data_IF_694600613166
#
_entry.id   IF_694600613166
#
_cell.length_a   1.000
_cell.length_b   1.000
_cell.length_c   1.000
_cell.angle_alpha   90.00
_cell.angle_beta   90.00
_cell.angle_gamma   90.00
#
_symmetry.space_group_name_H-M   'P 1'
#
loop_
_entity.id
_entity.type
_entity.pdbx_description
1 polymer ?
#
# COMPACT_ATOMS: atom_id res chain seq x y z
N UNK A 1 7.84 26.25 5.07
CA UNK A 1 6.59 25.39 3.84
C UNK A 1 7.40 24.44 2.98
N UNK A 2 7.16 23.32 2.82
CA UNK A 2 7.30 22.54 1.58
C UNK A 2 6.88 22.94 -0.30
N UNK A 3 7.85 22.62 -0.67
CA UNK A 3 7.78 22.67 -2.37
C UNK A 3 6.60 22.25 -2.33
N UNK A 4 5.43 22.98 -2.73
CA UNK A 4 4.31 22.45 -3.79
C UNK A 4 4.43 21.01 -4.55
N UNK A 5 5.21 21.31 -5.42
CA UNK A 5 5.40 19.85 -6.56
C UNK A 5 5.72 18.58 -5.55
N UNK A 6 6.30 18.90 -4.62
CA UNK A 6 6.93 17.91 -3.18
C UNK A 6 5.62 17.35 -2.61
N UNK A 7 4.56 18.24 -2.09
CA UNK A 7 3.58 17.93 -1.40
C UNK A 7 2.83 16.91 -2.10
N UNK A 8 2.87 17.14 -3.52
CA UNK A 8 1.87 17.04 -4.54
C UNK A 8 2.08 15.48 -4.92
N UNK A 9 3.77 15.13 -4.62
CA UNK A 9 4.06 13.45 -5.56
C UNK A 9 4.29 12.92 -3.85
N UNK A 10 4.34 13.54 -2.73
CA UNK A 10 4.18 12.62 -1.64
C UNK A 10 2.27 12.21 -1.34
N UNK A 11 1.34 13.08 -1.47
CA UNK A 11 0.61 12.86 -1.33
C UNK A 11 0.02 11.60 -2.71
N UNK A 12 0.58 11.65 -3.44
CA UNK A 12 0.73 10.37 -4.73
C UNK A 12 1.17 9.54 -4.05
N UNK A 13 1.98 9.67 -3.44
CA UNK A 13 2.78 8.63 -2.76
C UNK A 13 2.18 7.50 -1.91
N UNK A 14 1.62 8.37 -1.16
CA UNK A 14 0.54 7.49 0.13
C UNK A 14 -0.83 6.53 -0.11
N UNK A 15 -1.30 7.43 -1.40
CA UNK A 15 -2.51 6.51 -1.94
C UNK A 15 -1.91 5.43 -3.07
N UNK A 16 -0.62 5.48 -3.35
CA UNK A 16 0.56 4.48 -3.72
C UNK A 16 0.85 3.36 -2.72
N UNK A 17 1.43 3.37 -1.81
CA UNK A 17 1.62 2.73 -0.40
C UNK A 17 0.05 1.91 0.21
N UNK A 18 -0.60 3.04 0.27
CA UNK A 18 -1.95 2.04 0.30
C UNK A 18 -2.69 1.02 -1.28
N UNK A 19 -2.79 1.10 -2.31
CA UNK A 19 -2.51 0.94 -3.14
C UNK A 19 -1.73 -0.76 -3.25
N UNK A 20 -0.76 -0.40 -3.28
CA UNK A 20 0.58 -1.72 -2.74
C UNK A 20 -0.31 -2.54 -1.85
N UNK A 21 -0.33 -1.71 -0.74
CA UNK A 21 -0.82 -2.67 0.84
C UNK A 21 -2.55 -3.66 0.42
N UNK A 22 -3.31 -2.69 -0.76
CA UNK A 22 -4.66 -3.59 -0.97
C UNK A 22 -4.07 -4.94 -2.16
N UNK A 23 -3.27 -4.58 -2.74
CA UNK A 23 -2.45 -6.05 -3.84
C UNK A 23 -1.99 -6.98 -2.91
N UNK A 24 -0.72 -6.45 -2.17
CA UNK A 24 -0.56 -7.66 -0.75
C UNK A 24 -1.67 -8.27 -0.25
N UNK A 25 -2.49 -7.83 0.18
CA UNK A 25 -4.01 -8.58 0.92
C UNK A 25 -4.51 -9.45 0.00
N UNK A 26 -4.50 -8.71 -1.52
CA UNK A 26 -5.11 -9.95 -2.68
C UNK A 26 -4.48 -11.37 -3.29
N UNK A 27 -3.28 -11.07 -3.01
CA UNK A 27 -2.06 -11.88 -2.88
C UNK A 27 -1.94 -12.78 -1.35
N UNK A 28 -1.92 -12.40 -0.72
CA UNK A 28 -2.59 -12.92 0.48
C UNK A 28 -3.26 -13.81 0.57
N UNK A 29 -4.97 -13.51 -0.33
CA UNK A 29 -5.81 -14.60 -0.10
C UNK A 29 -5.62 -15.35 -1.21
N UNK A 30 -5.05 -15.54 -2.34
CA UNK A 30 -4.61 -16.00 -3.56
C UNK A 30 -3.86 -17.51 -2.66
N UNK A 31 -2.44 -16.91 -1.92
CA UNK A 31 -1.72 -18.02 -1.45
C UNK A 31 -2.46 -18.85 -0.02
N UNK A 32 -3.43 -18.31 0.56
CA UNK A 32 -4.65 -18.67 1.48
C UNK A 32 -5.23 -19.70 1.11
N UNK A 33 -5.73 -19.89 0.07
CA UNK A 33 -7.08 -20.23 -1.13
C UNK A 33 -6.36 -21.62 -1.27
N UNK A 34 -5.10 -21.15 -1.77
CA UNK A 34 -3.85 -22.60 -2.40
C UNK A 34 -3.08 -23.27 -1.62
N UNK A 35 -4.09 -23.11 -0.34
CA UNK A 35 -3.45 -23.77 1.13
C UNK A 35 -1.96 -23.61 1.63
N UNK A 36 -1.24 -22.27 1.46
CA UNK A 36 -0.02 -22.15 1.53
C UNK A 36 0.57 -21.07 2.10
N UNK A 37 0.03 -21.29 3.33
CA UNK A 37 -0.02 -20.20 4.51
C UNK A 37 1.32 -19.43 4.79
N UNK A 38 2.47 -20.21 4.35
CA UNK A 38 3.58 -19.52 4.88
C UNK A 38 3.92 -18.26 3.85
N UNK A 39 3.61 -18.26 2.65
CA UNK A 39 3.30 -17.15 1.49
C UNK A 39 2.06 -15.90 1.94
N UNK A 40 0.88 -16.81 2.34
CA UNK A 40 -0.08 -15.77 2.87
C UNK A 40 -0.34 -15.11 3.90
N UNK A 41 0.81 -15.30 4.73
CA UNK A 41 1.48 -14.49 6.09
C UNK A 41 2.51 -13.83 5.92
N UNK A 42 3.57 -14.10 4.81
CA UNK A 42 4.51 -12.86 4.28
C UNK A 42 3.96 -11.91 3.89
N UNK A 43 3.09 -11.86 3.00
CA UNK A 43 2.19 -11.29 2.05
C UNK A 43 1.13 -10.40 3.26
N UNK A 44 0.86 -11.01 4.22
CA UNK A 44 -0.14 -10.41 5.27
C UNK A 44 1.20 -9.19 5.76
N UNK A 45 2.19 -10.01 5.91
CA UNK A 45 3.09 -8.81 7.19
C UNK A 45 3.40 -7.54 6.24
N UNK A 46 3.42 -7.91 4.95
CA UNK A 46 4.38 -7.21 3.88
C UNK A 46 2.86 -5.53 3.78
N UNK A 47 1.66 -6.59 3.92
CA UNK A 47 0.56 -5.47 3.71
C UNK A 47 0.66 -4.35 4.64
N UNK A 48 1.32 -4.95 5.77
CA UNK A 48 1.22 -3.84 7.33
C UNK A 48 2.29 -3.16 6.77
N UNK A 49 3.49 -3.70 6.74
CA UNK A 49 5.02 -2.62 6.27
C UNK A 49 4.37 -1.30 5.17
N UNK A 50 3.81 -1.93 4.11
CA UNK A 50 3.14 -0.55 3.55
C UNK A 50 2.18 0.28 3.69
N UNK A 51 1.19 -0.15 4.56
CA UNK A 51 0.45 0.69 5.60
C UNK A 51 0.98 1.47 6.15
N UNK A 52 2.18 0.63 6.60
CA UNK A 52 3.12 1.39 7.82
C UNK A 52 3.88 3.05 7.37
N UNK A 53 4.48 2.60 5.99
CA UNK A 53 4.92 3.77 4.73
C UNK A 53 4.02 4.69 5.04
N UNK A 54 2.74 4.28 4.22
CA UNK A 54 1.99 5.49 4.03
C UNK A 54 1.50 6.32 5.35
N UNK A 55 1.57 5.77 6.28
CA UNK A 55 1.14 6.31 7.57
C UNK A 55 2.36 7.33 7.79
N UNK A 56 3.89 6.71 7.19
CA UNK A 56 4.72 7.71 7.72
C UNK A 56 5.17 8.95 6.55
N UNK A 57 4.77 8.76 5.68
CA UNK A 57 4.36 9.80 4.56
C UNK A 57 3.07 11.24 5.06
N UNK A 58 1.95 10.67 5.65
CA UNK A 58 1.05 11.07 6.57
C UNK A 58 1.82 11.83 7.36
N UNK A 59 1.96 11.27 8.23
CA UNK A 59 3.00 12.02 9.67
C UNK A 59 3.65 13.22 9.48
N UNK A 60 5.01 12.40 8.35
CA UNK A 60 5.88 13.70 7.36
C UNK A 60 4.89 14.85 6.99
N UNK A 61 4.15 14.65 6.05
CA UNK A 61 3.38 16.04 5.57
C UNK A 61 2.65 17.09 6.80
N UNK A 62 2.03 16.20 7.72
CA UNK A 62 1.22 17.06 8.92
C UNK A 62 2.49 17.90 10.01
N UNK A 63 3.60 17.06 9.92
CA UNK A 63 4.38 17.38 10.88
C UNK A 63 5.07 19.01 9.99
N UNK A 64 5.02 18.47 8.58
CA UNK A 64 5.52 20.11 7.92
C UNK A 64 4.08 21.08 7.63
N UNK A 65 2.99 20.82 8.27
CA UNK A 65 1.92 21.85 8.26
C UNK A 65 1.19 21.76 7.08
N UNK A 66 1.59 20.78 6.43
CA UNK A 66 1.06 20.33 5.45
C UNK A 66 -0.29 19.20 5.24
N UNK A 67 -0.89 20.04 4.08
CA UNK A 67 -2.82 19.36 3.90
C UNK A 67 -2.29 17.39 3.48
N UNK A 68 -3.27 16.11 4.28
CA UNK A 68 -2.76 15.25 3.36
C UNK A 68 -4.03 15.12 2.50
N UNK A 69 -4.05 14.56 1.58
CA UNK A 69 -4.99 14.64 0.44
C UNK A 69 -5.44 12.76 0.13
N UNK A 70 -6.35 12.01 0.38
CA UNK A 70 -6.38 10.89 0.36
C UNK A 70 -7.25 10.56 -1.02
N UNK A 71 -7.19 9.65 -2.03
CA UNK A 71 -7.92 9.38 -3.18
C UNK A 71 -8.48 8.09 -2.77
N UNK A 72 -8.93 7.42 -3.97
CA UNK A 72 -9.86 6.45 -4.31
C UNK A 72 -8.83 5.05 -4.41
N UNK A 73 -9.14 4.06 -3.92
CA UNK A 73 -8.10 2.67 -3.69
C UNK A 73 -8.74 1.84 -4.50
N UNK A 74 -8.87 1.48 -5.87
CA UNK A 74 -9.39 0.55 -6.18
C UNK A 74 -9.13 -0.92 -6.08
N UNK A 75 -9.94 -1.90 -6.28
CA UNK A 75 -9.66 -2.79 -6.23
C UNK A 75 -8.83 -3.75 -7.37
N UNK A 76 -8.12 -4.33 -6.54
CA UNK A 76 -6.51 -5.15 -7.71
C UNK A 76 -7.52 -5.98 -8.44
N UNK A 77 -7.08 -5.67 -9.86
CA UNK A 77 -7.94 -6.79 -11.08
C UNK A 77 -6.90 -7.84 -11.46
N UNK A 78 -6.06 -8.28 -10.53
CA UNK A 78 -4.89 -9.26 -10.89
C UNK A 78 -5.36 -10.82 -10.99
N UNK A 79 -5.38 -11.62 -12.08
CA UNK A 79 -5.43 -12.72 -12.02
C UNK A 79 -3.94 -14.04 -12.26
N UNK A 80 -4.09 -14.40 -11.02
CA UNK A 80 -2.84 -15.30 -10.48
C UNK A 80 -2.80 -16.50 -11.28
N UNK A 81 -2.17 -16.84 -12.31
CA UNK A 81 -2.36 -17.99 -13.10
C UNK A 81 -1.26 -19.09 -13.00
N UNK A 82 -0.28 -18.57 -11.71
CA UNK A 82 1.14 -19.56 -11.09
C UNK A 82 1.12 -19.07 -9.47
N UNK A 83 2.51 -19.84 -9.32
CA UNK A 83 2.93 -18.98 -7.76
C UNK A 83 4.52 -18.09 -7.84
N UNK A 84 4.65 -18.18 -9.06
CA UNK A 84 6.08 -17.08 -9.61
C UNK A 84 5.49 -15.78 -9.75
N UNK A 85 3.88 -15.20 -9.37
CA UNK A 85 3.83 -13.66 -9.64
C UNK A 85 3.20 -13.48 -8.39
#
# INVERSE_FOLDING_TARGET
MLNKEIVAKINKQINFELYSAYIYLDIANYYADSNLNGFANWFKIQTQEERDHAMLFMNYLLNNGEKVVLEDIKAPDLVYTDFRQ
#
